data_IF_855135554151
#
_entry.id   IF_855135554151
#
_cell.length_a   1.000
_cell.length_b   1.000
_cell.length_c   1.000
_cell.angle_alpha   90.00
_cell.angle_beta   90.00
_cell.angle_gamma   90.00
#
_symmetry.space_group_name_H-M   'P 1'
#
loop_
_entity.id
_entity.type
_entity.pdbx_description
1 polymer ?
#
# COMPACT_ATOMS: atom_id res chain seq x y z
N UNK A 1 -16.03 -1.81 11.05
CA UNK A 1 -15.71 -0.98 12.11
C UNK A 1 -16.94 -2.02 13.24
N UNK A 2 -16.65 -2.23 14.26
CA UNK A 2 -16.74 -2.76 15.76
C UNK A 2 -18.00 -1.96 16.06
N UNK A 3 -19.17 -2.00 16.62
CA UNK A 3 -20.09 -1.39 17.27
C UNK A 3 -19.03 -0.12 18.61
N UNK A 4 -18.31 -1.04 18.95
CA UNK A 4 -17.85 -0.34 20.22
C UNK A 4 -16.69 0.73 19.80
N UNK A 5 -15.75 0.98 18.63
CA UNK A 5 -15.26 1.76 17.93
C UNK A 5 -16.27 3.14 17.69
N UNK A 6 -17.55 2.95 18.05
CA UNK A 6 -18.82 4.00 17.43
C UNK A 6 -19.13 5.06 18.86
N UNK A 7 -18.49 4.45 19.88
CA UNK A 7 -19.11 5.05 20.85
C UNK A 7 -18.14 6.73 21.46
N UNK A 8 -16.94 6.16 20.89
CA UNK A 8 -16.02 7.30 21.48
C UNK A 8 -16.27 9.06 20.27
N UNK A 9 -17.41 8.99 19.40
CA UNK A 9 -17.62 9.95 18.67
C UNK A 9 -18.82 11.25 18.52
N UNK A 10 -19.87 10.07 18.72
CA UNK A 10 -20.93 11.26 18.59
C UNK A 10 -22.53 10.31 19.53
N UNK A 11 -23.41 11.65 20.24
CA UNK A 11 -24.71 10.90 21.03
C UNK A 11 -25.60 9.72 20.15
N UNK A 12 -25.87 9.34 21.12
CA UNK A 12 -26.79 8.16 20.87
C UNK A 12 -27.50 7.93 19.78
N UNK A 13 -28.21 8.90 19.02
CA UNK A 13 -28.99 8.93 17.59
C UNK A 13 -28.24 8.76 16.36
N UNK A 14 -26.86 8.87 16.80
CA UNK A 14 -26.15 8.64 15.76
C UNK A 14 -25.50 7.02 15.41
N UNK A 15 -25.24 6.78 16.69
CA UNK A 15 -24.55 4.95 16.61
C UNK A 15 -25.84 4.35 16.48
N UNK A 16 -26.91 4.71 16.36
CA UNK A 16 -28.27 3.73 16.12
C UNK A 16 -28.41 3.97 14.69
N UNK A 17 -28.72 5.14 13.73
CA UNK A 17 -28.67 5.12 12.35
C UNK A 17 -27.72 4.12 11.67
N UNK A 18 -26.73 4.23 11.86
CA UNK A 18 -25.40 3.86 11.11
C UNK A 18 -25.15 2.33 11.76
N UNK A 19 -25.77 1.91 13.18
CA UNK A 19 -25.89 0.37 13.13
C UNK A 19 -26.99 -0.31 12.39
N UNK A 20 -27.86 0.36 12.08
CA UNK A 20 -28.71 0.29 10.96
C UNK A 20 -28.74 -0.31 9.90
N UNK A 21 -27.76 1.01 8.83
CA UNK A 21 -27.37 0.81 8.03
C UNK A 21 -26.57 -0.43 7.71
N UNK A 22 -25.22 -0.44 8.98
CA UNK A 22 -24.46 -1.42 8.20
C UNK A 22 -25.00 -2.93 8.55
N UNK A 23 -26.03 -2.88 9.14
CA UNK A 23 -26.87 -4.58 9.59
C UNK A 23 -27.50 -4.71 8.09
N UNK A 24 -27.96 -3.81 7.39
CA UNK A 24 -28.97 -3.99 6.20
C UNK A 24 -28.06 -4.31 4.90
N UNK A 25 -27.00 -4.11 5.43
CA UNK A 25 -25.83 -4.81 4.12
C UNK A 25 -25.48 -6.10 4.25
N UNK A 26 -26.09 -7.04 5.62
CA UNK A 26 -26.01 -8.52 5.62
C UNK A 26 -26.97 -9.05 5.65
N UNK A 27 -26.99 -10.29 4.64
CA UNK A 27 -28.08 -11.35 4.73
C UNK A 27 -27.92 -11.89 5.84
N UNK A 28 -29.16 -12.98 6.53
CA UNK A 28 -29.44 -14.13 7.12
C UNK A 28 -28.59 -15.35 6.61
N UNK A 29 -28.85 -15.41 5.51
CA UNK A 29 -27.20 -16.29 4.94
C UNK A 29 -26.37 -15.90 4.15
N UNK A 30 -25.16 -16.31 3.15
CA UNK A 30 -23.72 -15.63 2.85
C UNK A 30 -24.24 -15.51 1.35
N UNK A 31 -25.05 -15.96 0.98
CA UNK A 31 -26.17 -15.55 -0.76
C UNK A 31 -25.95 -14.54 -1.30
N UNK A 32 -26.12 -13.39 -0.67
CA UNK A 32 -26.37 -11.70 -0.64
C UNK A 32 -24.76 -11.53 -0.66
N UNK A 33 -23.51 -12.08 -0.21
CA UNK A 33 -22.49 -11.57 0.16
C UNK A 33 -21.86 -12.17 -0.76
N UNK A 34 -21.91 -13.60 -0.89
CA UNK A 34 -21.64 -14.16 -2.03
C UNK A 34 -21.81 -13.87 -3.58
N UNK A 35 -23.04 -13.24 -3.94
CA UNK A 35 -23.42 -12.32 -5.17
C UNK A 35 -21.79 -10.80 -5.14
N UNK A 36 -22.25 -10.58 -4.27
CA UNK A 36 -21.36 -8.80 -4.20
C UNK A 36 -19.48 -9.53 -4.03
N UNK A 37 -19.10 -10.66 -3.68
CA UNK A 37 -17.64 -11.14 -4.02
C UNK A 37 -17.98 -11.77 -5.41
N UNK A 38 -18.93 -12.00 -6.04
CA UNK A 38 -19.19 -12.28 -7.53
C UNK A 38 -18.57 -11.18 -8.50
N UNK A 39 -19.89 -9.96 -8.27
CA UNK A 39 -19.65 -9.23 -9.01
C UNK A 39 -17.94 -8.59 -8.91
N UNK A 40 -17.33 -8.38 -7.66
CA UNK A 40 -16.17 -7.94 -7.39
C UNK A 40 -15.13 -8.25 -8.21
N UNK A 41 -15.61 -9.44 -8.07
CA UNK A 41 -14.46 -10.80 -8.62
C UNK A 41 -14.48 -10.31 -10.71
N UNK A 42 -15.59 -10.78 -10.74
CA UNK A 42 -15.89 -9.96 -12.11
C UNK A 42 -15.55 -8.91 -12.75
N UNK A 43 -15.66 -7.84 -12.09
CA UNK A 43 -15.35 -6.47 -12.59
C UNK A 43 -13.64 -6.61 -12.54
N UNK A 44 -12.94 -6.95 -11.57
CA UNK A 44 -11.42 -7.06 -11.24
C UNK A 44 -10.83 -7.58 -12.42
N UNK A 45 -11.38 -9.09 -12.71
CA UNK A 45 -10.92 -10.30 -13.75
C UNK A 45 -11.07 -10.05 -15.22
N UNK A 46 -12.44 -8.94 -15.29
CA UNK A 46 -12.90 -8.55 -16.87
C UNK A 46 -11.39 -7.57 -17.43
N UNK A 47 -10.78 -6.62 -16.47
CA UNK A 47 -9.78 -5.81 -16.60
C UNK A 47 -8.70 -6.57 -16.00
N UNK A 48 -7.95 -7.74 -16.07
CA UNK A 48 -6.91 -8.76 -16.11
C UNK A 48 -6.45 -8.53 -14.56
N UNK A 49 -7.21 -8.00 -13.68
CA UNK A 49 -7.14 -7.48 -12.50
C UNK A 49 -7.42 -9.12 -11.77
N UNK A 50 -6.59 -9.56 -10.64
CA UNK A 50 -6.89 -9.89 -9.34
C UNK A 50 -7.03 -9.51 -7.65
N UNK A 51 -7.93 -9.41 -6.85
CA UNK A 51 -7.89 -8.65 -5.40
C UNK A 51 -7.33 -9.16 -4.39
N UNK A 52 -6.73 -8.89 -4.19
CA UNK A 52 -6.42 -9.19 -2.20
C UNK A 52 -7.40 -9.21 -1.55
N UNK A 53 -8.04 -10.33 -0.88
CA UNK A 53 -9.27 -10.03 0.25
C UNK A 53 -8.46 -10.89 1.75
N UNK A 54 -7.96 -9.62 2.71
CA UNK A 54 -7.71 -9.93 4.10
C UNK A 54 -8.95 -10.57 4.45
N UNK A 55 -9.02 -11.89 5.21
CA UNK A 55 -10.23 -12.08 5.25
C UNK A 55 -9.69 -13.00 6.84
N UNK A 56 -11.05 -12.63 7.99
CA UNK A 56 -10.61 -12.86 9.49
C UNK A 56 -10.90 -14.72 9.27
N UNK A 57 -10.44 -15.03 10.21
CA UNK A 57 -9.56 -16.70 10.14
C UNK A 57 -11.59 -17.27 10.45
N UNK A 58 -12.13 -16.67 11.84
CA UNK A 58 -13.38 -16.99 11.94
C UNK A 58 -13.97 -17.08 11.10
N UNK A 59 -14.30 -16.24 10.20
CA UNK A 59 -15.11 -16.35 8.71
C UNK A 59 -14.85 -17.52 7.71
N UNK A 60 -13.58 -17.80 7.90
CA UNK A 60 -12.96 -18.77 6.89
C UNK A 60 -13.76 -20.00 7.40
N UNK A 61 -13.45 -20.02 8.63
CA UNK A 61 -13.50 -21.15 9.54
C UNK A 61 -15.40 -21.86 9.58
N UNK A 62 -16.16 -20.60 9.26
CA UNK A 62 -17.21 -20.65 9.28
C UNK A 62 -17.74 -21.32 7.96
N UNK A 63 -16.95 -20.75 6.60
CA UNK A 63 -17.45 -20.69 4.84
C UNK A 63 -16.20 -20.80 4.21
N UNK A 64 -15.65 -22.07 4.74
CA UNK A 64 -14.70 -22.59 4.13
C UNK A 64 -14.67 -22.90 2.69
N UNK A 65 -15.73 -23.72 2.39
CA UNK A 65 -15.87 -23.85 0.62
C UNK A 65 -16.23 -22.51 -0.46
N UNK A 66 -16.98 -21.27 0.51
CA UNK A 66 -17.37 -20.53 -0.23
C UNK A 66 -15.61 -19.53 -0.62
N UNK A 67 -15.36 -19.20 0.02
CA UNK A 67 -13.81 -18.42 0.09
C UNK A 67 -12.92 -19.32 -0.31
N UNK A 68 -12.77 -20.60 -0.36
CA UNK A 68 -11.77 -21.36 -0.96
C UNK A 68 -11.82 -21.52 -2.81
N UNK A 69 -13.13 -21.24 -3.50
CA UNK A 69 -13.28 -21.20 -4.25
C UNK A 69 -12.90 -20.17 -5.19
N UNK A 70 -12.92 -19.16 -4.21
CA UNK A 70 -12.58 -17.44 -5.09
C UNK A 70 -10.39 -17.83 -4.61
N UNK A 71 -10.17 -18.22 -3.56
CA UNK A 71 -8.84 -18.52 -3.99
C UNK A 71 -8.02 -19.48 -5.00
N UNK A 72 -8.90 -20.40 -4.99
CA UNK A 72 -8.85 -21.57 -6.49
C UNK A 72 -8.81 -20.56 -7.85
N UNK A 73 -9.60 -19.63 -7.78
CA UNK A 73 -9.85 -18.37 -8.77
C UNK A 73 -8.82 -17.57 -9.04
N UNK A 74 -7.87 -17.99 -8.56
CA UNK A 74 -6.51 -17.07 -7.91
C UNK A 74 -6.74 -15.81 -7.15
N UNK A 75 -7.91 -15.54 -6.75
CA UNK A 75 -8.06 -13.96 -5.55
C UNK A 75 -7.00 -14.69 -4.01
N UNK A 76 -5.72 -13.55 -4.14
CA UNK A 76 -5.55 -13.90 -2.40
C UNK A 76 -6.12 -13.85 -1.38
N UNK A 77 -6.05 -14.69 -0.44
CA UNK A 77 -6.79 -14.39 1.07
C UNK A 77 -5.28 -13.94 1.53
N UNK A 78 -5.49 -12.98 2.89
CA UNK A 78 -4.25 -12.46 3.59
C UNK A 78 -5.15 -12.73 4.94
N UNK A 79 -4.47 -12.81 5.97
CA UNK A 79 -4.75 -12.86 7.19
C UNK A 79 -5.45 -11.78 7.64
N UNK A 80 -6.53 -11.51 8.32
CA UNK A 80 -7.10 -10.43 8.85
C UNK A 80 -7.32 -10.49 10.08
N UNK A 81 -6.53 -10.99 10.99
CA UNK A 81 -6.66 -11.68 12.14
C UNK A 81 -7.32 -13.24 12.72
N UNK A 82 -7.61 -13.11 13.83
CA UNK A 82 -8.23 -14.65 14.29
C UNK A 82 -10.21 -13.88 14.07
N UNK A 83 -10.21 -12.89 14.82
CA UNK A 83 -11.49 -12.17 14.76
C UNK A 83 -11.04 -10.74 14.57
N UNK A 84 -12.04 -9.69 13.95
CA UNK A 84 -12.10 -8.50 13.67
C UNK A 84 -11.25 -7.42 14.88
N UNK A 85 -10.33 -8.32 15.63
CA UNK A 85 -9.64 -7.35 16.95
C UNK A 85 -8.99 -6.51 16.62
N UNK A 86 -8.71 -5.13 17.55
CA UNK A 86 -7.76 -4.40 17.52
C UNK A 86 -6.19 -5.34 18.06
N UNK A 87 -5.27 -5.48 17.14
CA UNK A 87 -4.36 -6.13 17.67
C UNK A 87 -3.53 -5.34 18.58
N UNK A 88 -3.60 -4.01 18.41
CA UNK A 88 -2.29 -2.81 18.56
C UNK A 88 -3.25 -2.40 20.35
N UNK A 89 -3.90 -2.90 20.57
CA UNK A 89 -4.34 -3.56 21.83
C UNK A 89 -3.92 -4.45 22.96
N UNK A 90 -3.39 -5.30 22.02
CA UNK A 90 -3.18 -6.72 22.89
C UNK A 90 -1.16 -6.73 23.01
N UNK A 91 -0.83 -7.53 24.22
CA UNK A 91 0.53 -7.38 24.19
C UNK A 91 0.95 -8.49 23.09
N UNK A 92 2.61 -8.58 23.22
CA UNK A 92 3.30 -9.69 22.32
C UNK A 92 2.60 -10.83 22.21
N UNK A 93 2.61 -11.23 23.32
CA UNK A 93 2.22 -12.98 23.53
C UNK A 93 0.40 -13.21 23.27
N UNK A 94 0.04 -12.41 23.47
CA UNK A 94 -1.70 -12.67 22.90
C UNK A 94 -1.85 -12.67 21.04
N UNK A 95 -0.61 -11.21 21.10
CA UNK A 95 -1.11 -11.20 19.59
C UNK A 95 0.01 -12.54 18.43
N UNK A 96 0.57 -12.85 19.05
CA UNK A 96 1.34 -14.24 18.89
C UNK A 96 0.23 -15.28 18.51
N UNK A 97 -0.32 -15.68 19.96
CA UNK A 97 -1.33 -16.88 19.58
C UNK A 97 -2.45 -16.47 19.08
N UNK A 98 -3.26 -15.01 18.75
CA UNK A 98 -3.75 -14.99 18.18
C UNK A 98 -3.57 -14.64 16.44
N UNK A 99 -2.66 -14.68 16.00
CA UNK A 99 -2.45 -14.28 14.61
C UNK A 99 -1.90 -15.49 14.48
N UNK A 100 -0.73 -16.43 15.16
CA UNK A 100 -0.67 -17.83 14.69
C UNK A 100 -1.68 -19.01 14.57
N UNK A 101 -3.17 -18.91 15.33
CA UNK A 101 -4.35 -19.39 15.04
C UNK A 101 -4.69 -19.42 14.34
N UNK A 102 -5.33 -18.10 13.72
CA UNK A 102 -5.25 -17.21 12.06
C UNK A 102 -4.79 -17.83 11.47
N UNK A 103 -3.51 -17.86 11.19
CA UNK A 103 -2.44 -18.49 10.28
C UNK A 103 -3.13 -20.35 10.23
N UNK A 104 -3.33 -21.24 11.46
CA UNK A 104 -3.37 -22.26 11.58
C UNK A 104 -4.69 -22.71 10.91
N UNK A 105 -5.45 -22.02 11.29
CA UNK A 105 -7.17 -22.22 10.46
C UNK A 105 -6.63 -22.11 8.79
N UNK A 106 -6.11 -20.83 8.32
CA UNK A 106 -6.30 -21.15 6.95
C UNK A 106 -5.24 -22.14 6.29
N UNK A 107 -4.29 -22.72 6.86
CA UNK A 107 -3.81 -24.13 6.67
C UNK A 107 -4.21 -25.03 6.51
N UNK A 108 -5.09 -25.15 7.91
CA UNK A 108 -6.58 -26.11 7.72
C UNK A 108 -7.00 -26.20 6.24
N UNK A 109 -7.51 -25.48 6.19
CA UNK A 109 -8.44 -25.58 4.58
C UNK A 109 -7.63 -25.33 4.14
N UNK A 110 -6.37 -25.55 3.35
CA UNK A 110 -5.33 -25.81 2.63
C UNK A 110 -4.91 -24.21 1.77
N UNK A 111 -4.84 -23.13 2.67
CA UNK A 111 -4.81 -22.05 2.32
C UNK A 111 -3.25 -21.66 2.88
N UNK A 112 -2.18 -20.55 2.15
CA UNK A 112 -0.90 -20.65 2.70
C UNK A 112 -0.98 -19.32 2.22
N UNK A 113 -1.56 -18.53 3.26
CA UNK A 113 -1.50 -16.75 3.68
C UNK A 113 0.03 -15.87 3.47
N UNK A 114 0.41 -15.61 2.36
CA UNK A 114 1.40 -15.11 2.84
C UNK A 114 1.52 -13.30 3.64
N UNK A 115 0.85 -12.90 3.50
CA UNK A 115 0.41 -11.47 4.55
C UNK A 115 -0.60 -10.76 5.42
N UNK A 116 -0.78 -10.03 6.29
CA UNK A 116 -1.34 -9.53 7.16
C UNK A 116 -2.14 -8.23 6.50
N UNK A 117 -3.54 -7.86 7.33
CA UNK A 117 -3.89 -6.86 7.37
C UNK A 117 -4.38 -6.71 8.82
N UNK A 118 -3.69 -5.76 9.96
CA UNK A 118 -4.41 -5.40 11.11
C UNK A 118 -5.78 -4.80 10.63
N UNK A 119 -6.74 -5.34 11.55
CA UNK A 119 -8.08 -4.61 11.88
C UNK A 119 -8.19 -3.66 12.37
N UNK A 120 -8.92 -2.29 11.49
CA UNK A 120 -9.72 -1.20 11.54
C UNK A 120 -8.36 -0.20 11.50
N UNK A 121 -6.95 -0.86 10.11
CA UNK A 121 -5.53 -0.31 9.85
C UNK A 121 -4.67 -0.19 10.73
N UNK A 122 -4.81 -1.30 12.28
CA UNK A 122 -4.25 -0.46 13.26
C UNK A 122 -3.39 -2.34 13.89
N UNK A 123 -1.71 -1.23 13.69
CA UNK A 123 -0.46 -1.96 14.38
C UNK A 123 0.31 -1.55 15.10
N UNK A 124 1.45 -2.25 15.76
CA UNK A 124 2.31 -1.90 16.63
C UNK A 124 3.48 -2.87 16.29
N UNK A 125 4.69 -2.47 16.92
CA UNK A 125 6.01 -2.99 17.01
C UNK A 125 5.47 -4.55 17.36
N UNK A 126 5.48 -4.73 18.46
CA UNK A 126 4.58 -6.34 18.46
C UNK A 126 4.43 -6.74 17.16
N UNK A 127 3.13 -6.56 16.63
CA UNK A 127 2.57 -7.15 15.78
C UNK A 127 3.65 -7.02 14.29
N UNK A 128 4.49 -6.35 14.09
CA UNK A 128 5.41 -6.89 13.09
C UNK A 128 6.14 -7.57 13.22
N UNK A 129 6.88 -8.05 14.75
CA UNK A 129 7.65 -8.68 15.46
C UNK A 129 6.83 -10.33 15.41
N UNK A 130 5.93 -10.61 15.78
CA UNK A 130 4.88 -11.46 15.86
C UNK A 130 4.87 -11.75 14.18
N UNK A 131 4.46 -11.36 13.27
CA UNK A 131 4.15 -11.00 11.69
C UNK A 131 5.57 -11.95 11.19
N UNK A 132 6.82 -11.39 11.31
CA UNK A 132 8.33 -11.69 10.91
C UNK A 132 8.31 -13.19 11.68
N UNK A 133 8.30 -13.41 13.07
CA UNK A 133 7.94 -14.58 13.68
C UNK A 133 7.04 -15.76 13.37
N UNK A 134 6.06 -15.36 12.45
CA UNK A 134 5.13 -16.50 12.21
C UNK A 134 5.70 -16.53 10.68
N UNK A 135 6.58 -15.96 10.02
CA UNK A 135 7.13 -16.37 8.22
C UNK A 135 6.10 -15.36 6.90
N UNK A 136 5.09 -14.18 7.78
CA UNK A 136 4.37 -13.38 6.93
C UNK A 136 5.13 -12.62 6.39
N UNK A 137 5.41 -12.48 5.27
CA UNK A 137 5.95 -11.94 4.02
C UNK A 137 5.84 -10.30 4.04
N UNK A 138 4.52 -10.03 4.50
CA UNK A 138 4.02 -8.42 4.43
C UNK A 138 2.80 -7.92 5.21
N UNK A 139 3.01 -6.78 5.44
CA UNK A 139 1.62 -6.33 5.99
C UNK A 139 1.16 -5.23 5.36
N UNK A 140 -0.20 -5.02 5.52
CA UNK A 140 -0.54 -4.06 4.61
C UNK A 140 -1.37 -3.04 5.65
N UNK A 141 -1.31 -2.26 6.07
CA UNK A 141 -1.89 -1.68 7.55
C UNK A 141 -1.63 0.31 7.52
N UNK A 142 -0.51 0.16 7.20
CA UNK A 142 -0.22 1.94 7.18
C UNK A 142 -1.35 2.61 6.48
N UNK A 143 -2.25 3.63 6.76
CA UNK A 143 -3.05 4.49 5.83
C UNK A 143 -2.55 5.37 5.64
N UNK A 144 -2.38 5.89 4.29
CA UNK A 144 -1.77 7.23 3.88
C UNK A 144 -2.82 7.85 3.18
N UNK A 145 -3.09 9.04 3.52
CA UNK A 145 -4.50 10.32 3.11
C UNK A 145 -3.41 10.74 1.87
N UNK A 146 -4.19 10.94 0.81
CA UNK A 146 -4.32 11.47 -0.14
C UNK A 146 -4.99 13.06 -0.66
N UNK A 147 -4.30 13.91 -1.11
CA UNK A 147 -5.07 15.03 -1.23
C UNK A 147 -6.56 14.81 -2.40
N UNK A 148 -7.45 15.45 -1.29
CA UNK A 148 -9.10 15.50 -1.51
C UNK A 148 -9.16 16.30 -2.59
N UNK A 149 -9.89 16.15 -3.65
CA UNK A 149 -10.54 16.77 -4.72
C UNK A 149 -11.05 17.78 -4.69
N UNK A 150 -12.13 17.91 -3.41
CA UNK A 150 -12.42 19.34 -3.15
C UNK A 150 -11.96 19.72 -1.50
N UNK A 151 -11.09 20.22 -1.71
CA UNK A 151 -10.25 21.25 -0.52
C UNK A 151 -11.05 21.19 0.70
N UNK A 152 -12.35 22.16 0.19
CA UNK A 152 -13.42 22.93 1.10
C UNK A 152 -14.75 21.74 1.78
N UNK A 153 -14.00 20.81 2.62
CA UNK A 153 -14.86 20.10 2.92
C UNK A 153 -16.22 20.80 3.89
N UNK A 154 -17.55 20.45 3.56
CA UNK A 154 -18.57 20.86 4.79
C UNK A 154 -18.24 21.07 6.44
N UNK A 155 -17.80 21.65 7.45
CA UNK A 155 -17.18 21.93 8.85
C UNK A 155 -17.34 20.05 9.28
N UNK A 156 -19.03 20.11 8.98
CA UNK A 156 -19.19 18.38 9.64
C UNK A 156 -18.89 17.57 8.75
N UNK A 157 -17.99 17.61 7.55
CA UNK A 157 -17.67 16.53 7.01
C UNK A 157 -15.69 16.61 7.22
N UNK A 158 -15.35 18.00 7.25
CA UNK A 158 -13.91 17.92 7.65
C UNK A 158 -14.07 17.19 9.34
N UNK A 159 -14.57 17.72 10.34
CA UNK A 159 -14.31 16.92 11.51
C UNK A 159 -14.32 15.28 11.17
N UNK A 160 -15.23 14.92 10.96
CA UNK A 160 -15.58 13.54 10.60
C UNK A 160 -14.10 12.44 9.77
N UNK A 161 -14.10 13.36 8.95
CA UNK A 161 -12.64 13.00 7.96
C UNK A 161 -11.55 13.11 8.76
N UNK A 162 -11.20 14.09 9.92
CA UNK A 162 -9.84 14.45 10.38
C UNK A 162 -10.21 13.40 11.92
N UNK A 163 -11.16 13.06 12.13
CA UNK A 163 -11.35 11.88 13.16
C UNK A 163 -10.82 10.51 12.59
N UNK A 164 -11.24 10.32 11.55
CA UNK A 164 -11.01 9.13 10.49
C UNK A 164 -9.66 8.77 10.37
N UNK A 165 -8.98 10.13 9.65
CA UNK A 165 -7.60 9.84 9.56
C UNK A 165 -6.30 10.05 11.04
N UNK A 166 -6.88 10.70 12.18
CA UNK A 166 -6.18 10.22 13.15
C UNK A 166 -6.52 8.74 13.98
N UNK A 167 -8.03 8.34 13.75
CA UNK A 167 -8.25 6.74 13.65
C UNK A 167 -6.76 5.82 13.35
N UNK A 168 -6.94 6.15 11.98
CA UNK A 168 -5.82 5.04 11.52
C UNK A 168 -4.83 5.54 11.01
N UNK A 169 -3.95 6.75 11.89
CA UNK A 169 -3.02 7.35 12.15
C UNK A 169 -2.26 7.52 10.64
N UNK A 170 -3.02 7.94 10.21
CA UNK A 170 -2.98 8.11 8.70
C UNK A 170 -1.51 9.02 8.30
N UNK A 171 -0.67 8.54 7.22
CA UNK A 171 0.61 9.52 7.03
C UNK A 171 -0.03 10.23 5.85
N UNK A 172 0.47 11.86 5.54
CA UNK A 172 0.58 12.23 4.18
C UNK A 172 0.55 12.16 3.04
N UNK A 173 0.27 11.55 2.08
CA UNK A 173 0.82 11.41 1.17
C UNK A 173 1.75 12.50 -0.31
N UNK A 174 1.23 13.35 0.67
CA UNK A 174 2.02 14.79 0.06
C UNK A 174 3.32 15.23 -0.04
N UNK A 175 3.86 14.20 1.69
CA UNK A 175 5.16 14.11 2.07
C UNK A 175 5.96 13.26 2.22
N UNK A 176 5.47 12.09 1.32
CA UNK A 176 6.06 10.40 1.14
C UNK A 176 6.03 10.34 0.13
N UNK A 177 6.93 8.83 -0.15
CA UNK A 177 6.75 8.11 -1.26
C UNK A 177 5.75 6.86 -0.94
N UNK A 178 4.60 7.10 -1.59
CA UNK A 178 3.69 6.14 -1.25
C UNK A 178 3.87 4.64 -2.16
N UNK A 179 5.24 3.85 -1.50
CA UNK A 179 6.12 2.50 -2.21
C UNK A 179 5.72 1.52 -0.80
N UNK A 180 5.56 0.11 -1.19
CA UNK A 180 6.14 -0.62 -0.05
C UNK A 180 7.74 0.09 0.62
N UNK A 181 7.68 -0.18 1.95
CA UNK A 181 8.92 -0.54 2.31
C UNK A 181 9.21 -1.71 3.27
N UNK A 182 10.43 -1.87 3.42
CA UNK A 182 11.58 -3.33 3.85
C UNK A 182 11.53 -3.15 5.20
N UNK A 183 11.24 -3.90 6.18
CA UNK A 183 12.05 -3.53 7.84
C UNK A 183 12.39 -5.16 8.22
N UNK A 184 13.04 -5.28 8.41
CA UNK A 184 13.83 -6.43 8.69
C UNK A 184 13.21 -7.73 7.95
N UNK A 185 13.05 -7.97 6.31
CA UNK A 185 12.20 -8.80 5.51
C UNK A 185 10.74 -8.80 5.68
N UNK A 186 10.18 -8.34 6.50
CA UNK A 186 8.79 -7.63 6.28
C UNK A 186 8.59 -6.39 5.35
N UNK A 187 7.62 -7.20 4.35
CA UNK A 187 7.16 -5.55 3.41
C UNK A 187 6.06 -5.10 4.09
N UNK A 188 6.00 -3.43 4.15
CA UNK A 188 4.83 -2.79 4.52
C UNK A 188 3.96 -2.45 3.55
N UNK A 189 2.63 -2.91 3.27
CA UNK A 189 2.23 -2.03 1.99
C UNK A 189 1.53 -1.00 2.40
N UNK A 190 1.33 0.47 2.19
CA UNK A 190 0.04 1.33 2.61
C UNK A 190 -0.31 1.28 2.27
N UNK A 191 -1.92 1.74 2.61
CA UNK A 191 -3.34 1.69 2.21
C UNK A 191 -3.92 3.13 2.09
N UNK A 192 -4.70 3.02 1.02
CA UNK A 192 -5.02 4.53 -0.14
C UNK A 192 -6.31 4.56 1.11
N UNK A 193 -6.15 6.49 1.44
CA UNK A 193 -7.16 7.01 2.12
C UNK A 193 -7.54 8.08 1.39
N UNK A 194 -8.55 8.76 0.82
CA UNK A 194 -10.33 8.19 1.67
C UNK A 194 -10.68 6.84 1.05
N UNK A 195 -10.95 5.64 1.80
CA UNK A 195 -10.95 4.57 1.58
C UNK A 195 -12.91 4.43 1.29
N UNK A 196 -13.15 2.92 0.87
CA UNK A 196 -14.99 3.03 0.74
C UNK A 196 -15.80 3.39 1.82
N UNK A 197 -15.27 3.69 3.18
CA UNK A 197 -16.05 4.28 4.25
C UNK A 197 -15.99 5.39 4.39
N UNK A 198 -14.69 6.39 4.16
CA UNK A 198 -14.74 7.54 4.11
C UNK A 198 -15.55 8.08 2.68
N UNK A 199 -15.58 7.58 1.54
CA UNK A 199 -16.11 8.34 0.65
C UNK A 199 -17.64 8.19 1.16
N UNK A 200 -18.36 6.99 1.65
CA UNK A 200 -19.49 6.68 1.73
C UNK A 200 -20.46 7.45 2.98
N UNK A 201 -19.43 7.41 4.15
CA UNK A 201 -19.96 7.35 5.56
C UNK A 201 -19.67 8.86 5.83
N UNK A 202 -18.62 9.08 5.42
CA UNK A 202 -17.79 10.19 5.90
C UNK A 202 -18.28 11.89 4.89
N UNK A 203 -17.47 11.48 4.21
CA UNK A 203 -17.76 12.62 2.87
C UNK A 203 -18.90 12.36 2.40
N UNK A 204 -19.49 11.03 2.35
CA UNK A 204 -20.88 11.21 1.59
C UNK A 204 -21.23 11.60 0.01
N UNK A 205 -19.89 11.47 -0.34
CA UNK A 205 -19.95 11.64 -1.88
C UNK A 205 -20.89 11.04 -2.57
N UNK A 206 -21.90 11.60 -3.81
CA UNK A 206 -22.70 10.51 -5.07
C UNK A 206 -21.72 9.87 -5.60
N UNK A 207 -22.38 9.26 -6.54
CA UNK A 207 -21.33 8.27 -7.79
C UNK A 207 -20.79 8.87 -8.49
N UNK A 208 -20.53 9.66 -9.48
CA UNK A 208 -19.66 10.91 -9.67
C UNK A 208 -18.57 11.27 -8.85
N UNK A 209 -18.69 11.68 -7.62
CA UNK A 209 -17.59 12.21 -6.63
C UNK A 209 -16.49 11.04 -6.14
N UNK A 210 -17.51 10.04 -6.01
CA UNK A 210 -16.45 8.87 -5.65
C UNK A 210 -16.10 8.24 -6.74
N UNK A 211 -16.25 8.34 -7.72
CA UNK A 211 -15.66 7.98 -8.88
C UNK A 211 -14.38 8.46 -9.27
N UNK A 212 -14.53 10.55 -9.24
CA UNK A 212 -13.27 11.50 -9.72
C UNK A 212 -12.29 10.80 -8.46
N UNK A 213 -12.78 10.60 -7.43
CA UNK A 213 -11.75 10.29 -6.29
C UNK A 213 -10.85 9.82 -6.73
N UNK A 214 -11.12 8.36 -6.83
CA UNK A 214 -10.36 7.55 -6.46
C UNK A 214 -9.61 7.70 -8.03
N UNK A 215 -10.15 8.37 -9.73
CA UNK A 215 -9.60 8.39 -10.11
C UNK A 215 -8.22 9.66 -10.39
N UNK A 216 -8.26 10.79 -9.51
CA UNK A 216 -7.30 11.20 -9.02
C UNK A 216 -6.49 10.67 -7.99
N UNK A 217 -6.71 9.87 -7.26
CA UNK A 217 -5.46 9.45 -6.38
C UNK A 217 -4.78 7.90 -7.64
N UNK A 218 -5.36 7.54 -8.50
CA UNK A 218 -4.64 6.83 -9.77
C UNK A 218 -3.43 7.67 -10.50
N UNK A 219 -4.51 8.83 -10.88
CA UNK A 219 -3.41 10.08 -11.65
C UNK A 219 -2.50 10.53 -10.82
N UNK A 220 -2.50 10.79 -9.77
CA UNK A 220 -1.56 11.52 -8.63
C UNK A 220 -0.61 10.34 -8.25
N UNK A 221 -0.56 8.57 -8.33
CA UNK A 221 0.27 7.79 -7.82
C UNK A 221 1.03 7.53 -9.16
N UNK A 222 0.05 7.59 -10.00
CA UNK A 222 0.85 7.36 -11.78
C UNK A 222 1.80 8.68 -11.87
N UNK A 223 1.16 9.61 -11.69
CA UNK A 223 2.23 11.05 -11.55
C UNK A 223 3.76 10.94 -11.00
N UNK A 224 3.85 10.50 -9.66
CA UNK A 224 4.43 9.99 -8.91
C UNK A 224 5.63 8.99 -9.25
N UNK A 225 5.09 7.56 -9.25
CA UNK A 225 5.42 6.29 -9.60
C UNK A 225 5.10 5.61 -8.48
N UNK A 226 4.21 5.97 -7.69
CA UNK A 226 3.55 5.26 -6.26
C UNK A 226 2.75 4.02 -6.56
N UNK A 227 2.77 3.59 -5.29
CA UNK A 227 1.32 2.46 -5.30
C UNK A 227 -0.17 2.83 -4.93
N UNK A 228 -1.18 2.59 -5.85
CA UNK A 228 -2.50 2.83 -4.91
C UNK A 228 -3.32 1.60 -4.62
N UNK A 229 -2.89 1.24 -3.47
CA UNK A 229 -3.88 -0.34 -2.75
C UNK A 229 -5.43 1.11 -2.47
N UNK A 230 -6.29 0.41 -3.31
CA UNK A 230 -7.55 0.60 -2.73
C UNK A 230 -8.03 -0.22 -1.94
N UNK A 231 -8.96 -0.02 -1.02
CA UNK A 231 -9.37 -0.02 -0.08
C UNK A 231 -11.28 -0.47 -0.52
N UNK A 232 -11.88 -1.61 -0.46
CA UNK A 232 -13.11 -1.89 -0.79
C UNK A 232 -13.59 -2.41 -0.45
N UNK A 233 -14.68 -2.84 0.75
CA UNK A 233 -15.23 -3.74 0.98
C UNK A 233 -16.10 -4.19 0.33
N UNK A 234 -16.59 -5.59 0.04
CA UNK A 234 -17.21 -6.45 -0.64
C UNK A 234 -18.68 -6.04 -0.50
N UNK A 235 -19.09 -5.43 0.40
CA UNK A 235 -20.57 -5.27 0.86
C UNK A 235 -20.62 -4.02 0.63
N UNK A 236 -20.18 -3.14 0.14
CA UNK A 236 -20.10 -1.58 -0.33
C UNK A 236 -19.38 -2.23 -2.23
N UNK A 237 -19.73 -3.19 -2.86
CA UNK A 237 -19.48 -3.30 -4.18
C UNK A 237 -20.92 -3.00 -4.77
N UNK A 238 -21.59 -2.71 -4.39
CA UNK A 238 -22.92 -2.17 -5.34
C UNK A 238 -23.00 -0.66 -5.10
N UNK A 239 -22.34 0.15 -4.07
CA UNK A 239 -21.76 1.41 -4.37
C UNK A 239 -20.94 2.09 -5.26
N UNK A 240 -19.75 1.41 -4.82
CA UNK A 240 -18.26 1.70 -5.68
C UNK A 240 -17.95 0.99 -6.54
N UNK A 241 -18.64 -0.10 -7.14
CA UNK A 241 -18.62 -1.40 -8.44
C UNK A 241 -18.05 -0.28 -9.99
N UNK A 242 -18.64 0.78 -9.71
CA UNK A 242 -18.40 1.38 -11.10
C UNK A 242 -17.02 2.65 -11.15
N UNK A 243 -16.82 2.88 -10.03
CA UNK A 243 -16.10 3.15 -9.00
C UNK A 243 -14.56 2.67 -9.68
N UNK A 244 -14.77 1.25 -9.04
CA UNK A 244 -13.34 0.46 -9.10
C UNK A 244 -13.31 0.22 -10.48
N UNK A 245 -14.46 -0.29 -11.46
CA UNK A 245 -14.57 -0.23 -12.83
C UNK A 245 -13.69 0.73 -13.58
N UNK A 246 -13.97 2.56 -13.16
CA UNK A 246 -13.57 3.51 -14.25
C UNK A 246 -11.87 3.49 -13.80
N UNK A 247 -11.24 2.93 -12.58
CA UNK A 247 -10.30 3.44 -12.34
C UNK A 247 -9.59 2.06 -12.63
N UNK A 248 -9.57 1.16 -12.83
CA UNK A 248 -9.22 0.02 -13.07
C UNK A 248 -9.15 -0.32 -14.57
N UNK A 249 -9.92 0.39 -15.38
CA UNK A 249 -9.86 0.91 -16.99
C UNK A 249 -9.07 2.02 -17.13
N UNK A 250 -9.03 2.95 -16.30
CA UNK A 250 -8.07 4.19 -16.25
C UNK A 250 -6.52 3.60 -16.90
N UNK A 251 -6.53 2.74 -15.32
CA UNK A 251 -4.82 2.08 -15.30
C UNK A 251 -4.63 1.04 -16.20
N UNK A 252 -5.42 0.46 -16.55
CA UNK A 252 -5.14 -0.09 -18.31
C UNK A 252 -4.79 0.40 -19.74
N UNK A 253 -5.67 1.15 -19.40
CA UNK A 253 -5.19 2.23 -20.72
C UNK A 253 -3.66 3.43 -20.43
N UNK A 254 -3.43 3.68 -19.41
CA UNK A 254 -2.23 4.47 -19.33
C UNK A 254 -0.95 4.32 -19.85
N UNK A 255 -0.30 5.20 -20.03
CA UNK A 255 1.52 5.15 -20.43
C UNK A 255 2.19 5.66 -20.10
N UNK A 256 3.65 5.31 -19.38
CA UNK A 256 3.97 3.89 -19.27
C UNK A 256 3.05 3.24 -18.86
N UNK A 257 2.78 1.92 -18.38
CA UNK A 257 1.99 1.20 -17.62
C UNK A 257 1.91 0.79 -16.52
N UNK A 258 0.32 0.91 -15.93
CA UNK A 258 0.30 0.44 -14.17
C UNK A 258 0.46 -1.01 -14.06
N UNK A 259 1.44 -1.97 -13.54
CA UNK A 259 1.81 -2.99 -12.71
C UNK A 259 0.55 -2.83 -11.76
N UNK A 260 -0.88 -3.79 -12.17
CA UNK A 260 -1.60 -4.41 -11.54
C UNK A 260 -1.69 -5.96 -11.34
N UNK A 261 -1.22 -5.53 -9.94
CA UNK A 261 -0.94 -7.30 -9.17
C UNK A 261 -1.78 -7.02 -7.87
N UNK A 262 -2.11 -8.16 -7.10
CA UNK A 262 -2.07 -8.51 -5.75
C UNK A 262 -1.14 -8.12 -4.84
N UNK A 263 -1.14 -8.19 -3.55
CA UNK A 263 -0.32 -7.76 -2.57
C UNK A 263 0.97 -8.73 -2.53
N UNK A 264 0.14 -10.28 -2.52
CA UNK A 264 1.64 -10.82 -2.35
C UNK A 264 2.50 -11.00 -3.15
N UNK A 265 1.72 -10.75 -4.54
CA UNK A 265 2.55 -10.54 -5.97
C UNK A 265 3.32 -8.73 -6.08
N UNK A 266 2.93 -7.86 -4.95
CA UNK A 266 3.87 -6.77 -5.03
C UNK A 266 4.43 -6.85 -3.75
N UNK A 267 4.55 -7.62 -2.90
CA UNK A 267 5.41 -7.98 -1.66
C UNK A 267 6.77 -9.23 -2.17
N UNK A 268 6.11 -9.89 -3.47
CA UNK A 268 7.51 -10.52 -3.86
C UNK A 268 8.04 -9.66 -4.92
N UNK A 269 7.71 -8.82 -5.55
CA UNK A 269 8.39 -8.54 -6.35
C UNK A 269 9.56 -7.56 -5.19
N UNK A 270 9.02 -7.17 -4.40
CA UNK A 270 9.79 -5.91 -3.54
C UNK A 270 10.67 -6.56 -2.52
N UNK A 271 10.50 -8.01 -2.30
CA UNK A 271 11.89 -8.71 -1.70
C UNK A 271 12.63 -8.95 -2.86
N UNK A 272 12.25 -9.59 -3.91
CA UNK A 272 13.13 -9.45 -5.17
C UNK A 272 13.82 -8.11 -5.36
N UNK A 273 13.79 -7.28 -5.89
CA UNK A 273 13.77 -6.26 -5.87
C UNK A 273 15.08 -5.71 -4.87
N UNK A 274 15.06 -5.94 -3.73
CA UNK A 274 15.57 -5.72 -2.60
C UNK A 274 17.36 -6.34 -2.74
N UNK A 275 17.17 -7.36 -3.50
CA UNK A 275 18.59 -7.97 -3.73
C UNK A 275 19.30 -7.61 -4.72
N UNK A 276 18.68 -6.94 -5.88
CA UNK A 276 19.65 -6.07 -7.07
C UNK A 276 20.57 -4.44 -6.46
N UNK A 277 21.17 -4.66 -7.25
CA UNK A 277 22.46 -3.91 -7.46
C UNK A 277 22.69 -2.74 -8.49
N UNK A 278 22.99 -1.50 -8.19
CA UNK A 278 23.32 -0.66 -9.31
C UNK A 278 24.40 -0.06 -9.18
N UNK A 279 25.61 0.11 -10.24
CA UNK A 279 27.16 0.20 -9.20
C UNK A 279 27.44 1.73 -10.25
N UNK A 280 28.18 2.70 -10.50
CA UNK A 280 28.23 3.61 -11.21
C UNK A 280 29.94 3.64 -10.17
N UNK A 281 31.02 2.94 -11.50
CA UNK A 281 32.64 3.30 -10.94
C UNK A 281 33.16 4.34 -11.80
N UNK A 282 34.14 5.44 -11.51
CA UNK A 282 35.02 6.25 -12.15
C UNK A 282 35.84 5.36 -12.97
N UNK A 283 36.34 5.53 -14.39
CA UNK A 283 37.19 4.67 -15.11
C UNK A 283 38.25 5.28 -15.38
N UNK A 284 38.74 6.27 -15.27
CA UNK A 284 39.39 7.28 -15.57
C UNK A 284 39.03 8.06 -16.55
N UNK A 285 39.86 9.23 -17.28
CA UNK A 285 38.91 9.85 -18.48
C UNK A 285 37.99 10.82 -18.75
N UNK A 286 37.28 11.00 -17.92
CA UNK A 286 36.03 11.01 -17.56
C UNK A 286 34.78 10.48 -18.02
N UNK A 287 35.25 9.36 -17.88
CA UNK A 287 34.17 8.27 -18.02
C UNK A 287 33.97 7.50 -16.50
N UNK A 288 32.74 6.76 -16.55
CA UNK A 288 32.17 6.16 -15.91
C UNK A 288 32.01 4.81 -16.25
N UNK A 289 32.29 3.13 -15.76
CA UNK A 289 31.31 2.51 -15.20
C UNK A 289 29.97 2.33 -14.98
N UNK A 290 29.19 1.70 -15.47
CA UNK A 290 27.75 1.32 -14.64
C UNK A 290 27.15 0.02 -15.05
N UNK A 291 27.32 -0.46 -13.70
CA UNK A 291 26.67 -1.82 -13.57
C UNK A 291 25.26 -1.90 -12.98
N UNK A 292 24.69 -3.51 -13.82
CA UNK A 292 23.65 -3.98 -13.07
C UNK A 292 23.76 -4.75 -12.56
N UNK A 293 23.23 -5.55 -11.46
CA UNK A 293 23.28 -6.86 -11.06
C UNK A 293 21.38 -6.72 -10.52
N UNK A 294 20.80 -7.32 -11.47
CA UNK A 294 19.11 -7.45 -11.08
C UNK A 294 18.85 -8.50 -12.88
N UNK A 295 17.64 -9.05 -12.61
CA UNK A 295 17.07 -9.89 -13.74
C UNK A 295 16.22 -8.73 -14.62
N UNK A 296 15.87 -9.69 -15.59
CA UNK A 296 15.33 -8.90 -16.84
C UNK A 296 14.03 -8.12 -16.81
N UNK A 297 13.44 -8.75 -15.61
CA UNK A 297 11.92 -7.57 -15.36
C UNK A 297 12.11 -6.04 -14.57
N UNK A 298 13.69 -5.97 -14.06
CA UNK A 298 14.44 -4.75 -13.61
C UNK A 298 14.48 -3.45 -14.52
N UNK A 299 13.49 -2.44 -13.93
CA UNK A 299 13.40 -1.53 -14.99
C UNK A 299 14.57 -0.85 -14.58
N UNK A 300 15.61 -0.24 -15.36
CA UNK A 300 16.38 0.77 -15.42
C UNK A 300 16.69 1.65 -16.14
N UNK A 301 16.76 3.09 -15.79
CA UNK A 301 16.15 3.85 -16.14
C UNK A 301 17.99 5.08 -16.62
N UNK A 302 18.01 5.62 -17.31
CA UNK A 302 19.28 7.09 -17.54
C UNK A 302 18.51 7.94 -17.93
N UNK A 303 19.15 9.29 -17.49
CA UNK A 303 18.60 10.90 -17.78
C UNK A 303 19.91 11.59 -18.28
N UNK A 304 19.79 12.02 -19.19
CA UNK A 304 20.71 12.89 -19.70
C UNK A 304 21.92 12.07 -19.86
N UNK A 305 22.36 10.56 -20.41
CA UNK A 305 23.25 10.11 -20.67
C UNK A 305 23.18 9.74 -22.29
N UNK A 306 24.32 10.07 -22.58
CA UNK A 306 24.53 9.52 -24.46
C UNK A 306 24.70 7.63 -24.42
N UNK A 307 23.70 6.80 -24.13
CA UNK A 307 23.37 6.01 -24.40
C UNK A 307 22.23 5.41 -25.29
N UNK A 308 21.72 4.58 -25.86
CA UNK A 308 20.34 3.93 -26.04
C UNK A 308 19.38 3.71 -24.71
N UNK A 309 18.88 4.51 -25.26
CA UNK A 309 17.27 4.58 -24.42
C UNK A 309 16.09 4.63 -25.48
N UNK A 310 14.89 4.27 -24.65
CA UNK A 310 13.65 4.97 -24.89
C UNK A 310 12.71 5.85 -24.85
N UNK A 311 12.26 6.39 -24.90
CA UNK A 311 11.65 7.27 -24.30
C UNK A 311 10.66 7.08 -23.30
N UNK A 312 10.38 7.46 -22.24
CA UNK A 312 9.59 6.63 -20.95
C UNK A 312 8.62 7.87 -19.94
N UNK A 313 9.40 8.23 -19.20
CA UNK A 313 8.61 9.69 -18.95
C UNK A 313 9.29 10.60 -18.34
N UNK A 314 8.65 11.61 -18.54
CA UNK A 314 9.32 13.18 -18.37
C UNK A 314 10.82 13.02 -19.19
N UNK A 315 12.13 13.14 -18.39
CA UNK A 315 13.49 13.20 -18.57
C UNK A 315 13.71 11.76 -18.98
N UNK A 316 13.03 10.72 -18.28
CA UNK A 316 13.75 9.58 -18.20
C UNK A 316 13.82 9.10 -19.45
N UNK A 317 14.97 8.08 -19.81
CA UNK A 317 14.33 6.58 -20.78
C UNK A 317 14.50 5.36 -20.32
N UNK A 318 13.98 4.36 -20.83
CA UNK A 318 14.77 2.92 -20.35
C UNK A 318 15.72 2.40 -21.24
N UNK A 319 16.91 1.90 -20.59
CA UNK A 319 18.22 1.34 -21.20
C UNK A 319 18.34 -0.07 -20.70
N UNK A 320 18.09 -1.10 -21.98
CA UNK A 320 18.96 -2.32 -21.71
C UNK A 320 19.77 -2.49 -21.37
N UNK A 321 20.99 -1.75 -21.82
CA UNK A 321 22.41 -1.96 -21.64
C UNK A 321 22.47 -2.39 -19.71
N UNK A 322 23.22 -3.42 -19.22
CA UNK A 322 23.49 -3.65 -18.29
C UNK A 322 25.20 -3.75 -17.68
N UNK A 323 25.63 -3.47 -18.31
CA UNK A 323 27.09 -2.93 -17.91
C UNK A 323 27.61 -2.15 -19.25
N UNK A 324 27.99 -1.00 -19.35
CA UNK A 324 28.54 -0.06 -19.93
C UNK A 324 29.68 0.81 -19.25
N UNK A 325 30.15 1.49 -20.24
CA UNK A 325 30.91 2.62 -20.07
C UNK A 325 30.70 4.10 -20.68
N UNK A 326 30.27 5.10 -19.90
CA UNK A 326 30.14 6.16 -20.49
C UNK A 326 30.60 7.10 -20.30
N UNK A 327 30.97 8.39 -21.47
CA UNK A 327 31.75 9.92 -21.21
C UNK A 327 30.38 10.02 -19.97
N UNK A 328 31.30 11.12 -18.81
CA UNK A 328 30.15 11.88 -17.85
C UNK A 328 31.00 12.97 -17.22
N UNK A 329 31.11 13.68 -17.41
CA UNK A 329 31.44 14.96 -16.85
C UNK A 329 30.82 15.41 -15.46
N UNK A 330 29.68 14.90 -14.90
CA UNK A 330 29.47 14.65 -14.33
C UNK A 330 29.02 13.33 -13.25
N UNK A 331 29.47 12.49 -12.52
CA UNK A 331 28.77 10.98 -12.32
C UNK A 331 27.11 10.89 -12.28
N UNK A 332 26.88 9.60 -13.01
CA UNK A 332 25.21 9.93 -12.96
C UNK A 332 24.82 9.40 -11.38
N UNK A 333 25.13 9.72 -10.58
CA UNK A 333 24.87 9.47 -9.13
C UNK A 333 24.16 10.66 -8.44
N UNK A 334 23.53 10.12 -7.08
CA UNK A 334 23.32 11.16 -6.37
C UNK A 334 23.87 11.92 -5.15
N UNK A 335 24.77 12.79 -5.65
CA UNK A 335 25.26 13.44 -4.45
C UNK A 335 24.37 13.42 -2.95
N UNK A 336 24.77 13.48 -1.91
CA UNK A 336 24.36 13.78 -0.63
C UNK A 336 25.17 14.64 0.26
N UNK A 337 24.52 15.59 0.66
CA UNK A 337 25.12 16.83 1.61
C UNK A 337 25.67 15.41 2.46
N UNK A 338 26.88 16.37 3.34
CA UNK A 338 27.06 15.20 5.12
C UNK A 338 26.30 15.66 5.91
N UNK A 339 25.66 17.21 5.53
CA UNK A 339 24.76 17.72 6.37
C UNK A 339 23.10 16.67 6.70
N UNK A 340 23.18 16.25 5.61
CA UNK A 340 21.69 15.59 6.00
C UNK A 340 21.41 14.25 6.21
N UNK A 341 20.64 13.86 7.08
CA UNK A 341 20.32 13.11 7.84
C UNK A 341 20.53 12.09 7.28
N UNK A 342 21.14 10.62 8.25
CA UNK A 342 21.62 9.29 7.70
C UNK A 342 20.78 8.73 6.92
N UNK A 343 18.83 9.04 6.90
CA UNK A 343 17.92 8.00 6.64
C UNK A 343 17.64 8.89 5.30
N UNK A 344 18.49 9.91 4.66
CA UNK A 344 18.00 10.36 3.21
C UNK A 344 18.72 9.04 2.60
N UNK A 345 19.98 8.93 3.23
CA UNK A 345 20.98 8.29 2.19
C UNK A 345 20.30 6.42 2.11
N UNK A 346 19.87 5.94 2.85
CA UNK A 346 18.79 4.94 3.23
C UNK A 346 17.55 4.80 2.24
N UNK A 347 16.74 5.90 2.40
CA UNK A 347 15.14 6.00 1.70
C UNK A 347 16.12 6.23 0.29
N UNK A 348 17.14 7.04 -0.24
CA UNK A 348 17.46 6.86 -1.76
C UNK A 348 17.95 5.83 -2.47
N UNK A 349 18.55 5.02 -1.70
CA UNK A 349 19.21 3.49 -1.70
C UNK A 349 17.45 2.92 -2.00
N UNK A 350 16.92 2.56 -1.20
CA UNK A 350 15.65 1.85 -1.76
C UNK A 350 14.77 2.33 -2.61
N UNK A 351 15.06 3.75 -3.14
CA UNK A 351 13.98 4.39 -4.21
C UNK A 351 15.15 4.32 -5.43
N UNK A 352 16.16 3.14 -5.45
CA UNK A 352 16.95 2.40 -6.12
C UNK A 352 18.51 3.78 -7.20
N UNK A 353 18.65 4.81 -6.13
CA UNK A 353 19.23 5.80 -6.66
C UNK A 353 20.96 5.08 -6.10
N UNK A 354 21.71 5.51 -6.97
CA UNK A 354 23.25 5.13 -6.70
C UNK A 354 23.34 6.30 -5.98
N UNK A 355 24.24 6.44 -4.76
CA UNK A 355 24.19 7.54 -4.27
C UNK A 355 25.97 7.58 -2.95
N UNK A 356 26.09 9.11 -3.45
CA UNK A 356 27.61 8.82 -3.03
C UNK A 356 27.39 10.58 -1.64
N UNK A 357 28.03 10.10 -0.58
CA UNK A 357 28.18 11.46 0.52
C UNK A 357 29.53 12.19 0.36
N UNK A 358 29.09 13.55 -0.01
CA UNK A 358 30.34 14.79 -0.38
C UNK A 358 29.88 15.97 -0.61
N UNK A 359 31.06 16.88 -0.54
CA UNK A 359 30.23 18.12 -0.31
C UNK A 359 30.39 18.89 -1.82
N UNK A 360 31.21 18.22 -2.74
CA UNK A 360 31.44 18.29 -3.81
C UNK A 360 30.10 18.42 -4.82
N UNK A 361 29.66 19.08 -4.45
CA UNK A 361 28.00 19.31 -5.46
C UNK A 361 28.04 19.04 -7.06
N UNK A 362 29.09 19.88 -7.11
CA UNK A 362 29.51 20.12 -9.34
C UNK A 362 29.16 18.51 -9.62
N UNK A 363 30.29 17.65 -8.43
CA UNK A 363 30.44 16.74 -9.58
C UNK A 363 29.50 15.20 -9.54
N UNK A 364 28.18 15.41 -9.21
CA UNK A 364 26.87 14.46 -9.26
C UNK A 364 25.61 15.18 -10.50
N UNK A 365 25.27 14.10 -10.86
CA UNK A 365 23.81 15.11 -11.99
C UNK A 365 23.40 15.04 -10.65
N UNK A 366 22.69 15.05 -9.78
CA UNK A 366 22.02 15.49 -8.64
C UNK A 366 22.41 15.39 -7.22
N UNK A 367 21.96 16.80 -6.52
CA UNK A 367 22.59 16.94 -5.36
C UNK A 367 21.51 17.13 -4.35
N UNK A 368 21.71 16.29 -3.15
CA UNK A 368 20.80 16.56 -1.74
C UNK A 368 21.03 17.16 -1.03
N UNK A 369 20.51 18.56 -0.54
CA UNK A 369 21.22 19.04 0.75
C UNK A 369 20.05 19.71 1.62
N UNK A 370 19.39 18.46 2.28
CA UNK A 370 18.39 18.62 2.88
C UNK A 370 18.65 18.60 4.78
N UNK A 371 19.26 20.01 4.99
CA UNK A 371 20.20 19.80 6.74
C UNK A 371 18.96 20.34 7.35
N UNK A 372 18.16 20.12 7.69
CA UNK A 372 16.92 20.48 8.64
C UNK A 372 16.20 18.93 8.94
N UNK A 373 15.75 18.57 10.75
CA UNK A 373 15.09 17.77 10.95
C UNK A 373 14.13 17.76 10.84
N UNK A 374 13.43 18.19 9.93
CA UNK A 374 11.74 17.86 9.31
C UNK A 374 12.03 17.48 7.46
N UNK A 375 12.84 17.33 6.98
CA UNK A 375 12.73 16.73 5.52
C UNK A 375 11.38 15.97 5.71
N UNK A 376 11.66 15.86 4.02
CA UNK A 376 10.25 14.88 3.36
C UNK A 376 10.75 13.99 2.10
N UNK A 377 10.15 12.91 2.24
CA UNK A 377 10.72 12.04 0.80
C UNK A 377 10.31 12.36 -0.40
N UNK A 378 8.99 13.56 0.06
CA UNK A 378 8.59 14.01 -1.34
C UNK A 378 9.84 15.30 -1.65
N UNK A 379 10.46 16.48 -0.73
CA UNK A 379 10.86 16.81 -0.94
C UNK A 379 12.55 16.49 -1.90
N UNK A 380 12.97 15.31 -0.75
CA UNK A 380 14.19 15.10 -1.52
C UNK A 380 13.74 14.13 -3.12
N UNK A 381 12.90 13.82 -3.63
CA UNK A 381 12.39 13.17 -4.65
C UNK A 381 12.27 14.44 -5.75
N UNK A 382 11.85 15.62 -5.35
CA UNK A 382 11.39 16.55 -6.02
C UNK A 382 12.81 17.43 -6.52
N UNK A 383 13.96 17.54 -5.87
CA UNK A 383 15.04 18.21 -5.69
C UNK A 383 15.49 17.47 -7.25
N UNK A 384 15.74 15.99 -6.64
CA UNK A 384 16.30 14.95 -8.06
C UNK A 384 15.63 15.31 -9.24
N UNK A 385 14.00 15.14 -8.94
CA UNK A 385 13.47 15.00 -10.12
C UNK A 385 13.68 16.94 -10.86
N UNK A 386 13.66 17.70 -10.53
CA UNK A 386 14.01 19.21 -10.89
C UNK A 386 15.50 18.59 -11.78
N UNK A 387 16.24 18.08 -11.03
CA UNK A 387 17.97 18.01 -11.95
C UNK A 387 17.92 17.62 -13.30
N UNK A 388 18.46 18.21 -14.02
CA UNK A 388 18.80 18.03 -15.34
C UNK A 388 19.73 16.39 -15.25
N UNK A 389 20.39 16.04 -14.94
CA UNK A 389 21.08 15.05 -14.64
C UNK A 389 22.54 15.18 -15.34
N UNK A 390 23.47 13.87 -15.36
CA UNK A 390 23.04 12.69 -15.58
C UNK A 390 22.75 11.89 -14.60
N UNK A 391 21.88 11.02 -14.85
CA UNK A 391 21.54 10.30 -13.62
C UNK A 391 20.78 8.51 -14.22
N UNK A 392 21.43 7.60 -13.54
CA UNK A 392 20.90 6.22 -13.47
C UNK A 392 19.79 5.73 -12.02
N UNK A 393 19.14 5.13 -12.28
CA UNK A 393 18.45 4.60 -11.51
C UNK A 393 17.50 3.51 -11.38
N UNK A 394 17.54 2.60 -10.65
CA UNK A 394 16.77 1.02 -10.55
C UNK A 394 15.79 1.63 -10.28
N UNK A 395 14.34 1.53 -11.13
CA UNK A 395 12.80 1.93 -11.09
C UNK A 395 12.12 1.07 -9.89
N UNK A 396 11.42 1.63 -9.42
CA UNK A 396 10.15 1.12 -8.49
C UNK A 396 9.85 -0.25 -8.89
N UNK A 397 9.25 0.05 -9.89
CA UNK A 397 8.30 -1.08 -10.92
C UNK A 397 8.89 -1.58 -11.21
N UNK A 398 8.44 -3.29 -12.17
CA UNK A 398 9.33 -3.64 -12.76
C UNK A 398 8.51 -3.60 -14.35
N UNK A 399 8.97 -4.55 -15.32
CA UNK A 399 8.47 -3.91 -17.19
C UNK A 399 8.45 -2.73 -17.34
N UNK A 400 8.62 -1.91 -16.93
CA UNK A 400 8.76 -0.09 -17.42
C UNK A 400 7.71 0.43 -16.85
N UNK A 401 6.90 -0.51 -15.95
CA UNK A 401 5.57 0.49 -15.49
C UNK A 401 6.10 1.76 -14.38
N UNK A 402 5.07 2.28 -14.76
CA UNK A 402 5.43 3.76 -14.12
C UNK A 402 4.71 3.66 -12.65
N UNK A 403 3.75 3.46 -12.17
CA UNK A 403 3.29 3.23 -11.02
C UNK A 403 2.79 2.03 -10.85
N UNK A 404 2.33 1.84 -9.38
CA UNK A 404 1.72 -0.06 -9.27
C UNK A 404 0.00 0.16 -8.74
N UNK A 405 -0.88 -0.77 -9.08
CA UNK A 405 -2.19 -0.35 -8.70
C UNK A 405 -2.72 -2.15 -7.64
N UNK A 406 -3.30 -1.86 -6.74
CA UNK A 406 -3.50 -3.31 -6.07
C UNK A 406 -5.30 -2.84 -5.70
N UNK A 407 -6.04 -4.07 -5.86
CA UNK A 407 -7.58 -3.81 -5.42
C UNK A 407 -7.57 -4.90 -4.47
N UNK A 408 -7.89 -4.25 -3.17
CA UNK A 408 -8.49 -5.37 -1.92
C UNK A 408 -9.48 -4.79 -1.21
N UNK A 409 -9.80 -5.99 0.01
CA UNK A 409 -11.47 -5.48 0.65
C UNK A 409 -11.29 -6.41 1.61
N UNK A 410 -11.81 -6.20 2.88
CA UNK A 410 -11.45 -6.77 3.79
C UNK A 410 -12.53 -7.98 4.22
N UNK A 411 -12.85 -8.78 4.80
CA UNK A 411 -13.74 -9.76 4.76
C UNK A 411 -13.54 -9.99 6.21
N UNK A 412 -14.82 -9.48 7.17
CA UNK A 412 -14.68 -9.43 8.46
C UNK A 412 -16.28 -10.29 8.67
N UNK A 413 -17.40 -10.35 8.00
CA UNK A 413 -18.54 -11.10 7.87
C UNK A 413 -19.40 -11.41 6.55
N UNK A 414 -19.39 -12.48 6.31
CA UNK A 414 -20.67 -13.15 5.31
C UNK A 414 -22.10 -12.98 5.19
N UNK A 415 -22.27 -13.36 6.89
CA UNK A 415 -23.71 -13.23 7.77
C UNK A 415 -24.17 -12.22 8.07
N UNK A 416 -24.91 -11.97 8.74
CA UNK A 416 -25.42 -11.29 9.93
C UNK A 416 -25.14 -11.39 11.13
N UNK A 417 -25.13 -12.53 11.17
CA UNK A 417 -25.04 -13.55 12.32
C UNK A 417 -23.69 -13.55 12.40
N UNK A 418 -22.63 -13.48 11.87
CA UNK A 418 -21.51 -13.23 11.68
C UNK A 418 -21.15 -11.79 12.04
N UNK A 419 -21.46 -10.98 11.77
CA UNK A 419 -21.30 -9.57 11.83
C UNK A 419 -21.84 -9.27 13.89
N UNK A 420 -22.94 -9.99 13.57
CA UNK A 420 -22.94 -9.55 15.51
C UNK A 420 -22.92 -10.40 16.14
N UNK A 421 -21.85 -11.81 16.05
CA UNK A 421 -20.94 -12.73 16.62
C UNK A 421 -19.56 -11.76 16.96
N UNK A 422 -18.97 -11.03 15.86
CA UNK A 422 -18.04 -10.27 15.65
C UNK A 422 -18.16 -9.39 17.41
N UNK A 423 -18.67 -8.88 17.39
CA UNK A 423 -18.80 -8.04 18.91
C UNK A 423 -18.55 -8.69 20.35
N UNK A 424 -19.15 -9.62 19.88
CA UNK A 424 -19.35 -10.78 21.25
C UNK A 424 -17.63 -11.22 21.10
N UNK A 425 -16.85 -11.53 20.07
CA UNK A 425 -15.51 -12.73 19.71
C UNK A 425 -14.18 -11.65 20.19
N UNK A 426 -14.80 -10.13 20.43
CA UNK A 426 -14.03 -9.09 20.51
C UNK A 426 -14.10 -8.39 21.67
N UNK A 427 -15.06 -9.24 22.71
CA UNK A 427 -15.33 -8.75 23.84
C UNK A 427 -13.59 -8.67 25.24
N UNK A 428 -13.02 -9.48 24.67
CA UNK A 428 -12.15 -9.82 25.18
C UNK A 428 -10.75 -8.88 25.24
N UNK A 429 -10.67 -8.45 23.47
CA UNK A 429 -9.78 -7.57 23.14
C UNK A 429 -9.40 -6.04 23.79
N UNK A 430 -9.26 -5.83 25.18
CA UNK A 430 -9.00 -4.72 26.18
C UNK A 430 -7.32 -4.97 26.65
N UNK A 431 -6.69 -3.51 26.31
CA UNK A 431 -5.37 -3.24 26.85
C UNK A 431 -5.27 -4.18 28.19
N UNK A 432 -4.35 -4.67 28.35
CA UNK A 432 -3.78 -5.73 29.41
C UNK A 432 -3.67 -4.05 30.37
N UNK A 433 -4.49 -4.27 31.48
CA UNK A 433 -4.39 -3.61 32.55
C UNK A 433 -2.99 -3.33 33.14
N UNK A 434 -2.54 -2.17 33.13
CA UNK A 434 -1.14 -2.11 33.96
C UNK A 434 -1.19 -2.26 34.79
N UNK A 435 -0.40 -3.21 35.03
CA UNK A 435 -0.13 -3.39 36.81
C UNK A 435 0.12 -2.75 37.16
N UNK A 436 -0.65 -2.39 38.71
CA UNK A 436 -0.38 -1.19 39.67
C UNK A 436 0.58 -1.31 40.21
N UNK A 437 1.97 -0.71 39.87
CA UNK A 437 3.02 -0.70 40.90
C UNK A 437 2.47 0.01 42.13
#
# INVERSE_FOLDING_TARGET
>A
MSVVMSIHGRGPAGTVTRTATVVSRFGATASAMSRRLERYAAITSRLGARPSWPTTACVLERHPTLLRRYADDGVELAVHGLVHGDHAALDRGRQLDTIKRAADIFHRYGLQPSGFRGPYLRYNEATLDVLRTLGLRYHSSQAVAFPLLVADLEPRAAASYGLALKLYSAIDASTVAVTPRIRDGLVDMPVAVPDDEILLDRLRLDGPGRTAEWLQILKFTHARGDLFTIQLHPERIDDLGDALEATLADARRRRPAVFIARLDEIAAWWLRRSRFALRVTPSGDGRCRVRIDADDDATFLTRGLSVPRTPWYGRDGLCELRDFEVKCERLPVVGISPRSPAAVRSFLAEEGFPVEISDDRNRFGAYVDVADARWSESEVLDIIEAAPGPLVRLWRWPDGARSALATTGDIDALTLRDFVVRSWETRDWRPARAART
#
